data_IF_223431797153
#
_entry.id   IF_223431797153
#
_cell.length_a   1.000
_cell.length_b   1.000
_cell.length_c   1.000
_cell.angle_alpha   90.00
_cell.angle_beta   90.00
_cell.angle_gamma   90.00
#
_symmetry.space_group_name_H-M   'P 1'
#
loop_
_entity.id
_entity.type
_entity.pdbx_description
1 polymer ?
#
# COMPACT_ATOMS: atom_id res chain seq x y z
N UNK A 1 22.18 -2.96 18.88
CA UNK A 1 20.60 -3.13 18.39
C UNK A 1 21.39 -4.67 17.23
N UNK A 2 21.15 -5.39 17.84
CA UNK A 2 20.91 -6.28 16.70
C UNK A 2 19.34 -6.55 15.93
N UNK A 3 20.05 -6.86 14.66
CA UNK A 3 18.80 -6.32 13.89
C UNK A 3 18.24 -7.58 13.92
N UNK A 4 16.60 -7.47 13.83
CA UNK A 4 15.54 -8.70 13.60
C UNK A 4 16.41 -9.99 12.62
N UNK A 5 16.54 -10.76 13.35
CA UNK A 5 17.26 -12.18 12.65
C UNK A 5 16.08 -12.24 11.06
N UNK A 6 16.72 -13.02 10.00
CA UNK A 6 15.75 -13.36 9.20
C UNK A 6 14.58 -13.59 8.82
N UNK A 7 14.06 -14.81 10.23
CA UNK A 7 12.73 -15.20 9.98
C UNK A 7 11.93 -14.46 11.15
N UNK A 8 12.62 -13.63 11.90
CA UNK A 8 11.30 -12.52 12.52
C UNK A 8 11.57 -11.30 11.85
N UNK A 9 12.16 -10.89 11.24
CA UNK A 9 11.49 -10.24 9.66
C UNK A 9 10.67 -10.63 9.15
N UNK A 10 10.48 -11.65 8.46
CA UNK A 10 10.08 -12.28 7.71
C UNK A 10 7.95 -12.73 8.37
N UNK A 11 8.18 -13.15 9.66
CA UNK A 11 6.96 -12.92 10.43
C UNK A 11 6.04 -11.68 10.90
N UNK A 12 7.16 -10.56 11.08
CA UNK A 12 6.94 -9.15 11.26
C UNK A 12 6.19 -9.19 9.62
N UNK A 13 6.79 -9.10 8.86
CA UNK A 13 5.97 -8.68 7.46
C UNK A 13 4.74 -9.96 7.13
N UNK A 14 4.88 -10.71 7.21
CA UNK A 14 3.79 -11.18 7.16
C UNK A 14 2.60 -11.00 8.24
N UNK A 15 2.70 -10.54 9.38
CA UNK A 15 1.32 -9.59 10.44
C UNK A 15 1.18 -8.24 9.94
N UNK A 16 1.47 -7.91 8.95
CA UNK A 16 1.13 -6.58 8.91
C UNK A 16 -0.18 -6.43 7.97
N UNK A 17 -0.69 -5.47 8.11
CA UNK A 17 -2.22 -4.82 7.65
C UNK A 17 -1.96 -4.35 6.64
N UNK A 18 -1.13 -4.71 5.93
CA UNK A 18 -0.71 -4.43 4.36
C UNK A 18 0.57 -4.99 3.87
N UNK A 19 1.24 -4.24 2.39
CA UNK A 19 2.39 -4.84 2.07
C UNK A 19 2.93 -3.82 2.11
N UNK A 20 4.66 -3.66 2.16
CA UNK A 20 5.67 -2.38 1.66
C UNK A 20 5.93 -2.75 -0.10
N UNK A 21 5.80 -1.56 -0.39
CA UNK A 21 6.64 -0.82 -1.78
C UNK A 21 7.67 -0.02 -1.88
N UNK A 22 8.17 -0.19 -3.31
CA UNK A 22 9.52 0.62 -3.26
C UNK A 22 9.27 0.95 -4.91
N UNK A 23 9.19 1.87 -5.55
CA UNK A 23 9.27 2.35 -6.59
C UNK A 23 9.80 3.61 -6.90
N UNK A 24 10.91 3.70 -8.26
CA UNK A 24 11.68 4.83 -8.65
C UNK A 24 10.70 6.29 -8.93
N UNK A 25 11.17 7.10 -9.03
CA UNK A 25 10.62 8.36 -9.27
C UNK A 25 9.82 8.03 -11.08
N UNK A 26 10.00 7.25 -11.46
CA UNK A 26 9.74 6.92 -13.16
C UNK A 26 8.76 6.10 -12.82
N UNK A 27 8.65 5.34 -11.71
CA UNK A 27 7.55 4.44 -11.58
C UNK A 27 8.18 2.64 -11.45
N UNK A 28 9.20 2.74 -11.89
CA UNK A 28 9.81 1.46 -11.87
C UNK A 28 9.75 0.68 -10.39
N UNK A 29 8.94 -0.73 -10.61
CA UNK A 29 8.95 -1.09 -9.39
C UNK A 29 10.26 -1.92 -9.07
N UNK A 30 11.18 -1.81 -7.91
CA UNK A 30 12.40 -2.28 -7.16
C UNK A 30 12.35 -3.34 -6.03
N UNK A 31 10.97 -3.34 -5.34
CA UNK A 31 10.72 -4.14 -4.49
C UNK A 31 9.02 -3.98 -4.00
N UNK A 32 8.71 -5.30 -3.64
CA UNK A 32 7.61 -5.37 -2.65
C UNK A 32 7.68 -6.80 -1.91
N UNK A 33 6.78 -6.61 -0.63
CA UNK A 33 6.92 -7.85 0.30
C UNK A 33 6.24 -9.17 -0.24
N UNK A 34 6.66 -9.88 0.18
CA UNK A 34 5.93 -11.45 -0.14
C UNK A 34 4.86 -11.35 0.57
N UNK A 35 4.01 -11.02 1.47
CA UNK A 35 2.89 -10.94 1.97
C UNK A 35 1.73 -10.06 1.10
N UNK A 36 2.53 -9.24 0.07
CA UNK A 36 1.39 -8.65 -1.19
C UNK A 36 0.45 -10.05 -1.80
N UNK A 37 0.65 -11.15 -1.62
CA UNK A 37 -0.10 -12.09 -1.96
C UNK A 37 -1.01 -12.43 -1.26
N UNK A 38 -1.68 -12.24 -0.21
CA UNK A 38 -2.25 -12.19 1.05
C UNK A 38 -3.33 -11.14 0.53
N UNK A 39 -2.92 -9.49 -0.02
CA UNK A 39 -3.84 -8.38 -0.30
C UNK A 39 -4.22 -8.61 -1.96
N UNK A 40 -3.57 -8.50 -1.94
CA UNK A 40 -4.12 -8.42 -3.98
C UNK A 40 -4.21 -10.27 -4.86
N UNK A 41 -3.60 -11.00 -4.28
CA UNK A 41 -3.75 -12.30 -4.70
C UNK A 41 -2.90 -12.88 -5.91
N UNK A 42 -1.80 -11.86 -6.10
CA UNK A 42 -0.81 -12.01 -7.05
C UNK A 42 0.53 -12.34 -6.01
N UNK A 43 1.48 -13.27 -6.44
CA UNK A 43 2.72 -13.75 -5.54
C UNK A 43 3.65 -12.56 -5.95
N UNK A 44 4.39 -12.18 -5.34
CA UNK A 44 5.55 -11.22 -6.04
C UNK A 44 6.25 -11.28 -6.81
N UNK A 45 6.47 -12.68 -7.04
CA UNK A 45 6.97 -13.33 -8.45
C UNK A 45 5.96 -12.71 -9.56
N UNK A 46 4.61 -12.99 -9.56
CA UNK A 46 3.69 -12.72 -10.76
C UNK A 46 3.79 -11.27 -10.78
N UNK A 47 3.78 -10.24 -9.84
CA UNK A 47 4.19 -8.74 -9.50
C UNK A 47 5.03 -8.37 -10.47
N UNK A 48 6.12 -8.60 -10.13
CA UNK A 48 7.57 -8.92 -10.79
C UNK A 48 8.32 -9.43 -12.19
N UNK A 49 7.25 -10.36 -12.28
CA UNK A 49 7.03 -11.26 -14.15
C UNK A 49 6.03 -10.13 -14.63
N UNK A 50 5.30 -9.38 -14.21
CA UNK A 50 3.98 -8.61 -14.71
C UNK A 50 4.14 -7.17 -15.18
N UNK A 51 4.89 -6.91 -14.33
CA UNK A 51 5.62 -5.84 -14.59
C UNK A 51 6.36 -4.84 -14.20
N UNK A 52 7.61 -4.18 -14.93
CA UNK A 52 8.33 -3.33 -14.63
C UNK A 52 7.95 -2.60 -13.57
N UNK A 53 7.20 -1.41 -14.13
CA UNK A 53 6.23 -0.65 -13.33
C UNK A 53 5.04 -0.71 -12.66
N UNK A 54 4.89 0.18 -11.47
CA UNK A 54 3.90 0.07 -10.70
C UNK A 54 2.55 0.22 -11.71
N UNK A 55 2.80 0.92 -12.67
CA UNK A 55 1.35 1.65 -13.64
C UNK A 55 0.83 0.41 -14.19
N UNK A 56 1.56 -0.79 -14.46
CA UNK A 56 0.98 -2.41 -14.97
C UNK A 56 0.54 -2.83 -14.02
N UNK A 57 0.41 -1.96 -12.36
CA UNK A 57 -0.61 -3.04 -11.52
C UNK A 57 -1.55 -2.26 -10.73
N UNK A 58 -1.56 -0.67 -11.60
CA UNK A 58 -2.39 0.44 -11.07
C UNK A 58 -3.91 -0.07 -11.84
N UNK A 59 -5.00 0.72 -11.58
CA UNK A 59 -6.26 1.33 -12.63
C UNK A 59 -5.35 2.43 -13.34
N UNK A 60 -5.55 2.62 -14.62
CA UNK A 60 -5.11 3.31 -15.39
C UNK A 60 -5.81 5.15 -15.70
N UNK A 61 -6.52 4.83 -15.02
CA UNK A 61 -7.59 5.93 -14.50
C UNK A 61 -6.47 6.61 -13.17
N UNK A 62 -5.76 5.96 -12.36
CA UNK A 62 -4.99 6.36 -11.26
C UNK A 62 -3.82 6.74 -11.30
N UNK A 63 -3.41 6.70 -12.75
CA UNK A 63 -1.92 6.89 -13.69
C UNK A 63 -1.42 8.35 -13.60
N UNK A 64 -2.46 9.47 -13.59
CA UNK A 64 -1.81 10.60 -13.43
C UNK A 64 -1.66 10.93 -12.10
N UNK A 65 -2.45 10.41 -11.01
CA UNK A 65 -2.33 10.82 -9.78
C UNK A 65 -1.02 10.48 -8.97
N UNK A 66 -0.93 9.04 -9.54
CA UNK A 66 0.66 8.43 -9.09
C UNK A 66 1.72 9.36 -9.50
N UNK A 67 1.82 8.97 -10.86
CA UNK A 67 2.73 9.90 -11.52
C UNK A 67 3.29 11.22 -10.95
N UNK A 68 1.95 12.36 -10.74
CA UNK A 68 1.86 13.46 -9.79
C UNK A 68 2.70 13.05 -8.67
N UNK A 69 2.24 12.34 -7.91
CA UNK A 69 2.53 11.87 -6.24
C UNK A 69 4.56 11.52 -6.48
N UNK A 70 4.83 10.51 -7.27
CA UNK A 70 6.31 10.31 -7.40
C UNK A 70 7.24 11.56 -7.84
N UNK A 71 6.79 12.72 -8.65
CA UNK A 71 7.22 13.89 -9.50
C UNK A 71 6.69 14.76 -8.49
N UNK A 72 6.19 15.59 -7.63
CA UNK A 72 6.02 16.45 -6.77
C UNK A 72 7.44 16.63 -6.00
N UNK A 73 7.72 17.83 -6.16
CA UNK A 73 8.82 18.64 -5.46
C UNK A 73 8.71 18.20 -3.58
N UNK A 74 9.80 18.35 -3.16
CA UNK A 74 9.66 18.00 -1.75
C UNK A 74 10.43 17.78 -0.99
N UNK A 75 10.51 17.71 0.40
CA UNK A 75 12.07 18.00 1.34
C UNK A 75 12.52 15.95 1.31
N UNK A 76 13.33 15.55 1.26
CA UNK A 76 14.30 14.08 1.25
C UNK A 76 13.12 13.35 2.34
N UNK A 77 12.08 13.78 3.52
CA UNK A 77 11.38 12.89 4.19
C UNK A 77 10.06 13.38 4.10
N UNK A 78 9.67 14.76 3.09
CA UNK A 78 8.41 14.69 3.32
C UNK A 78 7.52 13.07 2.86
N UNK A 79 7.15 13.08 3.70
CA UNK A 79 5.47 12.25 3.72
C UNK A 79 4.06 12.18 2.87
N UNK A 80 3.97 11.00 1.68
CA UNK A 80 2.69 11.12 0.70
C UNK A 80 1.95 10.05 1.36
N UNK A 81 0.63 10.20 1.30
CA UNK A 81 -0.55 10.16 1.19
C UNK A 81 -1.26 10.27 0.26
N UNK A 82 -1.45 8.68 -0.48
CA UNK A 82 -2.75 9.09 -1.73
C UNK A 82 -3.16 7.70 -1.62
N UNK A 83 -4.49 7.19 -2.39
CA UNK A 83 -5.17 6.50 -2.45
C UNK A 83 -5.10 5.81 -3.99
N UNK A 84 -4.73 4.30 -4.36
CA UNK A 84 -4.82 4.15 -5.92
C UNK A 84 -5.69 3.01 -5.77
N UNK A 85 -6.47 2.28 -7.20
CA UNK A 85 -6.82 1.23 -7.30
C UNK A 85 -5.42 0.03 -7.78
N UNK A 86 -5.15 -1.24 -7.16
CA UNK A 86 -4.34 -1.50 -7.59
C UNK A 86 -5.53 -3.32 -8.29
N UNK A 87 -4.83 -3.57 -9.54
CA UNK A 87 -5.66 -5.07 -10.04
C UNK A 87 -4.81 -6.02 -9.09
N UNK A 88 -6.49 -6.85 -9.36
CA UNK A 88 -6.27 -8.50 -7.92
C UNK A 88 -6.40 -9.36 -9.33
N UNK A 89 -5.81 -10.40 -8.47
CA UNK A 89 -5.37 -11.93 -9.03
C UNK A 89 -7.10 -12.01 -9.69
N UNK A 90 -7.45 -12.69 -10.71
CA UNK A 90 -8.93 -13.37 -11.12
C UNK A 90 -9.03 -14.49 -10.62
N UNK A 91 -7.84 -15.20 -10.12
CA UNK A 91 -7.96 -16.14 -8.76
C UNK A 91 -8.56 -16.01 -7.45
N UNK A 92 -9.05 -14.62 -7.13
CA UNK A 92 -9.49 -14.54 -6.17
C UNK A 92 -10.81 -14.96 -6.16
N UNK A 93 -11.56 -15.61 -5.93
CA UNK A 93 -12.87 -15.94 -5.07
C UNK A 93 -13.79 -14.92 -4.22
N UNK A 94 -13.32 -13.77 -4.10
CA UNK A 94 -14.37 -12.44 -3.31
C UNK A 94 -15.06 -11.64 -4.39
N UNK A 95 -15.98 -11.09 -3.95
CA UNK A 95 -16.54 -9.82 -4.95
C UNK A 95 -16.06 -9.02 -5.53
N UNK A 96 -15.25 -8.63 -5.08
CA UNK A 96 -14.49 -7.52 -5.35
C UNK A 96 -13.45 -8.18 -6.54
N UNK A 97 -14.04 -8.58 -7.72
CA UNK A 97 -13.42 -8.55 -8.56
C UNK A 97 -12.62 -8.21 -9.58
N UNK A 98 -11.41 -8.21 -9.19
CA UNK A 98 -10.56 -7.14 -10.52
C UNK A 98 -10.24 -5.94 -10.04
N UNK A 99 -10.10 -5.65 -8.97
CA UNK A 99 -9.18 -4.14 -8.70
C UNK A 99 -9.83 -3.96 -6.50
N UNK A 100 -8.97 -3.57 -6.15
CA UNK A 100 -9.00 -2.75 -4.61
C UNK A 100 -8.34 -1.91 -4.71
N UNK A 101 -8.89 -0.77 -3.49
CA UNK A 101 -8.69 0.65 -3.22
C UNK A 101 -7.07 0.33 -2.26
N UNK A 102 -6.56 1.25 -2.41
CA UNK A 102 -5.13 0.85 -1.84
C UNK A 102 -4.49 2.70 -0.85
N UNK A 103 -4.52 2.60 0.35
CA UNK A 103 -3.67 3.59 0.72
C UNK A 103 -2.66 3.54 0.82
N UNK A 104 -1.47 4.49 -0.09
CA UNK A 104 0.07 4.25 0.17
C UNK A 104 0.34 5.43 0.93
N UNK A 105 1.24 5.07 2.12
CA UNK A 105 1.74 5.67 3.28
C UNK A 105 3.33 5.76 2.53
N UNK A 106 4.21 6.80 2.15
CA UNK A 106 5.42 6.42 2.27
C UNK A 106 6.47 7.77 1.96
N UNK A 107 7.45 8.35 1.76
CA UNK A 107 8.41 8.59 1.68
C UNK A 107 9.43 8.30 0.66
N UNK A 108 10.09 9.95 -0.02
CA UNK A 108 11.54 9.44 -0.88
C UNK A 108 12.85 8.85 0.56
N UNK A 109 13.47 7.41 0.09
CA UNK A 109 14.46 7.64 1.03
C UNK A 109 15.71 7.54 0.06
N UNK A 110 16.66 8.49 0.68
CA UNK A 110 17.76 8.80 0.10
C UNK A 110 18.70 7.41 -0.42
N UNK A 111 19.06 7.47 -1.38
CA UNK A 111 20.21 5.93 -0.97
C UNK A 111 21.52 5.76 -0.34
N UNK A 112 21.64 4.49 0.36
CA UNK A 112 23.08 4.88 1.19
C UNK A 112 24.43 5.03 0.64
N UNK A 113 24.54 6.24 0.65
CA UNK A 113 25.82 7.06 -0.06
C UNK A 113 25.85 8.43 0.13
N UNK A 114 26.90 9.09 0.03
CA UNK A 114 27.01 10.69 -0.38
C UNK A 114 25.58 11.46 -1.11
N UNK A 115 25.43 11.87 -0.98
CA UNK A 115 24.52 13.59 -1.42
C UNK A 115 24.67 13.41 -2.22
N UNK A 116 23.36 12.92 -3.28
CA UNK A 116 23.47 13.31 -4.66
C UNK A 116 23.70 12.17 -5.34
N UNK A 117 24.35 10.77 -4.74
CA UNK A 117 25.03 9.48 -5.35
C UNK A 117 23.56 8.76 -6.44
N UNK A 118 22.64 8.99 -5.93
CA UNK A 118 21.79 8.48 -6.88
C UNK A 118 19.65 8.52 -6.71
N UNK A 119 19.15 8.69 -7.70
CA UNK A 119 17.88 9.30 -7.37
C UNK A 119 16.82 8.44 -6.30
N UNK A 120 16.17 9.04 -5.45
CA UNK A 120 15.36 8.22 -4.08
C UNK A 120 14.67 7.10 -4.35
N UNK A 121 14.56 6.58 -3.87
CA UNK A 121 13.18 5.62 -4.02
C UNK A 121 12.29 6.09 -2.87
N UNK A 122 11.01 6.06 -3.46
CA UNK A 122 9.78 5.92 -2.73
C UNK A 122 9.32 4.40 -2.31
N UNK A 123 9.42 4.79 -1.18
CA UNK A 123 9.06 3.79 -0.17
C UNK A 123 7.93 3.49 0.64
N UNK A 124 6.85 2.76 0.45
CA UNK A 124 5.48 3.12 0.99
C UNK A 124 4.84 2.12 1.86
N UNK A 125 4.60 2.07 2.45
CA UNK A 125 3.72 0.96 3.18
C UNK A 125 2.05 0.98 2.47
N UNK A 126 1.42 -0.04 1.75
CA UNK A 126 0.12 -0.25 1.18
C UNK A 126 -0.66 -0.78 2.26
N UNK A 127 -1.81 -0.25 2.78
CA UNK A 127 -3.04 -0.74 3.58
C UNK A 127 -4.27 -0.61 2.91
N UNK A 128 -4.74 -1.97 1.99
CA UNK A 128 -5.86 -2.12 1.30
C UNK A 128 -7.20 -1.57 2.07
N UNK A 129 -7.96 -1.03 1.83
CA UNK A 129 -9.34 -0.29 2.30
C UNK A 129 -10.70 -1.41 2.21
N UNK A 130 -10.17 -2.51 1.75
CA UNK A 130 -11.62 -3.39 1.92
C UNK A 130 -10.84 -4.97 2.23
N UNK A 131 -11.50 -5.34 2.83
CA UNK A 131 -12.75 -5.02 4.12
C UNK A 131 -11.90 -3.50 4.80
N UNK A 132 -13.02 -2.57 5.52
CA UNK A 132 -12.34 -1.86 6.21
C UNK A 132 -11.15 -1.91 7.08
N UNK A 133 -10.30 -1.11 7.59
CA UNK A 133 -9.42 -1.19 8.66
C UNK A 133 -9.96 -1.24 9.95
N UNK A 134 -11.19 -1.75 10.29
CA UNK A 134 -11.49 -1.78 11.73
C UNK A 134 -10.71 -2.97 12.22
N UNK A 135 -11.06 -2.93 13.86
CA UNK A 135 -9.85 -3.68 14.57
C UNK A 135 -10.23 -5.24 14.22
N UNK A 136 -9.38 -5.88 13.90
CA UNK A 136 -9.02 -7.50 13.83
C UNK A 136 -10.09 -7.79 15.30
N UNK A 137 -10.79 -9.07 14.87
CA UNK A 137 -10.96 -9.23 16.44
C UNK A 137 -9.49 -9.39 18.08
N UNK A 138 -8.77 -9.52 17.34
CA UNK A 138 -7.39 -9.11 18.30
C UNK A 138 -7.46 -7.87 18.36
N UNK A 139 -7.73 -7.04 17.80
CA UNK A 139 -7.58 -5.36 18.23
C UNK A 139 -8.11 -5.05 19.00
N UNK A 140 -7.82 -5.76 20.35
CA UNK A 140 -8.76 -5.75 21.53
C UNK A 140 -9.02 -4.48 22.50
N UNK A 141 -8.47 -3.19 22.18
CA UNK A 141 -7.98 -2.34 23.01
C UNK A 141 -8.73 -0.66 22.61
N UNK A 142 -9.31 -0.34 21.20
CA UNK A 142 -10.04 0.43 20.99
C UNK A 142 -11.46 0.94 21.02
N UNK A 143 -11.62 1.67 21.79
CA UNK A 143 -13.12 1.65 21.28
C UNK A 143 -13.76 2.26 19.95
N UNK A 144 -14.49 1.80 19.53
CA UNK A 144 -14.79 2.36 18.02
C UNK A 144 -16.07 2.12 17.68
N UNK A 145 -16.88 2.95 16.76
CA UNK A 145 -18.22 3.02 16.45
C UNK A 145 -18.59 3.16 15.40
N UNK A 146 -18.96 2.69 14.58
CA UNK A 146 -19.46 2.56 12.84
C UNK A 146 -20.50 3.88 12.77
N UNK A 147 -20.79 4.63 11.80
CA UNK A 147 -21.70 5.56 11.70
C UNK A 147 -21.79 5.43 9.48
N UNK A 148 -23.06 5.74 9.53
CA UNK A 148 -23.77 5.45 7.80
C UNK A 148 -24.14 7.12 7.65
N UNK A 149 -23.35 6.89 6.51
CA UNK A 149 -23.37 8.90 5.71
C UNK A 149 -24.12 8.15 4.84
N UNK A 150 -25.14 9.23 4.07
CA UNK A 150 -25.09 9.57 3.31
C UNK A 150 -23.78 10.28 2.10
N UNK A 151 -24.22 10.50 0.70
CA UNK A 151 -22.76 10.75 -0.47
C UNK A 151 -22.76 12.03 0.50
N UNK A 152 -23.56 13.25 0.78
CA UNK A 152 -23.57 14.31 1.58
C UNK A 152 -22.75 14.25 2.73
N UNK A 153 -22.53 13.43 3.25
CA UNK A 153 -21.82 13.27 4.62
C UNK A 153 -23.06 13.16 5.96
N UNK A 154 -24.14 13.68 5.31
CA UNK A 154 -25.32 13.18 6.10
C UNK A 154 -25.63 12.07 7.12
N UNK A 155 -25.71 12.12 8.69
CA UNK A 155 -25.48 11.32 9.02
C UNK A 155 -26.82 10.22 9.37
N UNK A 156 -26.43 9.24 9.17
CA UNK A 156 -27.99 8.45 8.69
C UNK A 156 -28.30 7.37 9.77
N UNK A 157 -27.09 7.38 10.72
CA UNK A 157 -26.87 6.03 11.87
C UNK A 157 -25.76 6.10 11.93
N UNK A 158 -25.96 5.59 13.86
CA UNK A 158 -24.79 5.49 14.35
C UNK A 158 -24.50 3.62 15.09
N UNK A 159 -23.93 3.11 14.79
CA UNK A 159 -23.99 2.24 16.08
C UNK A 159 -24.06 2.23 17.39
N UNK A 160 -25.35 2.04 18.32
CA UNK A 160 -25.19 1.53 19.64
C UNK A 160 -23.98 0.95 19.86
N UNK A 161 -22.86 1.60 20.33
CA UNK A 161 -22.34 0.67 21.80
C UNK A 161 -23.06 0.65 23.20
#
# INVERSE_FOLDING_TARGET
MELLGGPELADLVASLPGFLLAVTREGKLVGVTDNVAQHLGHSMVDLVAQGDSIYDLLDPADHPLVRHQLTLPGPPQAERLFRCRFTTSRASRRPSAGRKLVLLRGRFQAPPGPPGASPGLFVAFCAPLDPPPWPCPDCLLLPAFQSRHARDLALLDVSDR
#
